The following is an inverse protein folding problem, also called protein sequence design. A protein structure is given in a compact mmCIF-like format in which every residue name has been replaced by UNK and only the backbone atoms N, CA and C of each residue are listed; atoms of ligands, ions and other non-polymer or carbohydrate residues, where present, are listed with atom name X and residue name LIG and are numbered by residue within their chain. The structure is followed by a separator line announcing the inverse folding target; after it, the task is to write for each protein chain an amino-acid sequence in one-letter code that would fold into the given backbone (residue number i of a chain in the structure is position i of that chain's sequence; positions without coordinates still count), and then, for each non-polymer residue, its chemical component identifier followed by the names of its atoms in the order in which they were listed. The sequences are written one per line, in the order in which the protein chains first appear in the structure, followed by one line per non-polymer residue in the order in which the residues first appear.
data_IF_696096890801
#
_entry.id   IF_696096890801
#
_cell.length_a   1.000
_cell.length_b   1.000
_cell.length_c   1.000
_cell.angle_alpha   90.00
_cell.angle_beta   90.00
_cell.angle_gamma   90.00
#
_symmetry.space_group_name_H-M   'P 1'
#
loop_
_entity.id
_entity.type
_entity.pdbx_description
1 polymer ?
#
# COMPACT_ATOMS: atom_id res chain seq x y z
N UNK A 1 3.28 -2.96 36.54
CA UNK A 1 2.70 -2.50 34.98
C UNK A 1 3.70 -1.48 35.14
N UNK A 2 3.98 -0.79 33.90
CA UNK A 2 4.57 0.13 34.20
C UNK A 2 3.69 1.07 32.79
N UNK A 3 3.59 2.13 33.51
CA UNK A 3 2.65 3.44 32.93
C UNK A 3 3.83 3.67 31.52
N UNK A 4 2.71 3.38 30.47
CA UNK A 4 3.51 3.78 29.06
C UNK A 4 2.74 5.01 28.80
N UNK A 5 1.73 5.83 29.46
CA UNK A 5 1.39 6.73 29.14
C UNK A 5 2.42 8.20 29.11
N UNK A 6 2.76 8.16 30.67
CA UNK A 6 3.95 8.90 31.01
C UNK A 6 5.30 9.19 30.32
N UNK A 7 5.79 8.52 29.26
CA UNK A 7 6.91 8.22 28.63
C UNK A 7 7.69 9.49 28.15
N UNK A 8 8.73 9.35 28.70
CA UNK A 8 9.37 10.68 28.47
C UNK A 8 9.44 10.82 26.80
N UNK A 9 9.53 12.61 26.34
CA UNK A 9 9.36 12.63 24.54
C UNK A 9 10.25 12.46 23.87
N UNK A 10 11.46 12.12 24.24
CA UNK A 10 12.40 11.37 23.68
C UNK A 10 12.54 10.09 23.16
N UNK A 11 11.75 9.81 24.16
CA UNK A 11 11.06 7.92 23.79
C UNK A 11 10.86 7.70 22.83
N UNK A 12 9.83 8.77 22.41
CA UNK A 12 8.29 8.78 22.05
C UNK A 12 9.01 9.11 20.26
N UNK A 13 9.81 9.95 20.45
CA UNK A 13 10.20 10.79 19.29
C UNK A 13 11.46 9.42 18.44
N UNK A 14 11.97 8.45 19.47
CA UNK A 14 12.88 7.26 19.14
C UNK A 14 11.80 6.45 18.51
N UNK A 15 10.55 6.13 19.49
CA UNK A 15 9.96 5.29 18.97
C UNK A 15 8.70 5.36 17.55
N UNK A 16 8.48 6.77 17.63
CA UNK A 16 7.86 6.97 16.03
C UNK A 16 9.06 7.23 15.01
N UNK A 17 10.60 7.22 15.45
CA UNK A 17 11.27 6.84 13.95
C UNK A 17 11.90 5.65 13.80
N UNK A 18 11.51 5.01 14.76
CA UNK A 18 11.52 3.54 14.42
C UNK A 18 10.48 2.65 13.61
N UNK A 19 9.33 3.16 13.61
CA UNK A 19 8.22 2.65 12.64
C UNK A 19 8.09 2.11 11.47
N UNK A 20 8.34 1.58 10.97
CA UNK A 20 8.65 1.46 9.20
C UNK A 20 7.82 1.10 8.29
N UNK A 21 6.11 0.87 9.07
CA UNK A 21 5.06 0.60 9.01
C UNK A 21 3.95 1.47 8.77
N UNK A 22 3.48 2.29 7.86
CA UNK A 22 2.37 3.46 7.90
C UNK A 22 1.45 3.43 8.88
N UNK A 23 0.46 1.96 9.14
CA UNK A 23 -0.56 1.48 9.71
C UNK A 23 0.07 1.85 11.13
N UNK A 24 1.41 1.26 11.40
CA UNK A 24 2.01 0.97 13.03
C UNK A 24 2.30 2.52 13.56
N UNK A 25 2.78 3.23 12.48
CA UNK A 25 2.86 4.40 12.80
C UNK A 25 1.55 5.58 12.90
N UNK A 26 0.07 5.34 12.22
CA UNK A 26 -1.08 5.72 12.46
C UNK A 26 -1.32 5.28 13.71
N UNK A 27 -1.25 4.00 14.03
CA UNK A 27 -1.87 3.85 15.23
C UNK A 27 -0.99 4.08 16.23
N UNK A 28 0.14 4.58 16.48
CA UNK A 28 1.13 4.89 17.26
C UNK A 28 0.39 6.68 17.38
N UNK A 29 0.22 7.41 16.70
CA UNK A 29 -0.72 8.93 16.41
C UNK A 29 -2.30 8.60 17.07
N UNK A 30 -2.81 7.33 17.51
CA UNK A 30 -4.07 7.20 17.72
C UNK A 30 -4.25 6.98 19.48
N UNK A 31 -3.23 6.76 20.15
CA UNK A 31 -3.39 6.42 21.04
C UNK A 31 -3.63 7.73 22.43
N UNK A 32 -2.85 8.58 22.10
CA UNK A 32 -3.00 10.24 23.26
C UNK A 32 -2.57 10.94 22.33
N UNK A 33 -3.11 12.50 22.91
CA UNK A 33 -2.61 13.83 22.11
C UNK A 33 -1.08 13.79 22.56
N UNK A 34 -0.19 13.53 23.21
CA UNK A 34 0.90 13.66 23.51
C UNK A 34 1.77 12.66 22.28
N UNK A 35 1.54 11.15 22.34
CA UNK A 35 1.68 10.37 21.07
C UNK A 35 1.33 10.92 20.11
N UNK A 36 0.65 11.83 19.91
CA UNK A 36 0.32 12.56 18.19
C UNK A 36 1.51 13.75 18.18
N UNK A 37 1.69 14.65 19.53
CA UNK A 37 2.10 15.11 19.28
C UNK A 37 3.70 15.49 18.97
N UNK A 38 4.36 13.86 18.81
CA UNK A 38 5.47 14.18 18.33
C UNK A 38 5.56 14.03 16.55
N UNK A 39 4.86 14.30 15.89
CA UNK A 39 4.61 14.20 14.61
C UNK A 39 5.12 16.00 14.39
N UNK A 40 4.73 16.80 14.92
CA UNK A 40 5.21 18.04 15.08
C UNK A 40 7.07 18.59 15.28
N UNK A 41 7.39 17.60 16.05
CA UNK A 41 8.62 17.64 16.42
C UNK A 41 9.58 16.75 15.14
N UNK A 42 9.27 15.54 14.63
CA UNK A 42 9.91 15.35 13.69
C UNK A 42 10.10 15.80 12.13
N UNK A 43 11.16 16.51 12.19
CA UNK A 43 11.68 17.29 11.16
C UNK A 43 11.43 16.82 9.54
N UNK A 44 11.75 15.55 9.83
CA UNK A 44 11.27 14.40 8.71
C UNK A 44 10.35 13.74 9.16
N UNK A 45 8.88 13.29 8.30
CA UNK A 45 8.47 12.13 8.42
C UNK A 45 9.31 10.62 8.78
N UNK A 46 8.92 10.03 9.40
CA UNK A 46 9.43 8.54 9.76
C UNK A 46 9.96 8.24 7.68
N UNK A 47 11.00 7.68 7.60
CA UNK A 47 11.72 7.52 6.25
C UNK A 47 11.13 6.17 6.61
N UNK A 48 9.76 6.08 5.91
CA UNK A 48 9.29 5.14 4.96
C UNK A 48 9.97 4.40 4.60
N UNK A 49 10.26 3.63 4.78
CA UNK A 49 11.52 2.96 3.64
C UNK A 49 10.96 2.88 2.75
N UNK A 50 11.78 2.50 1.67
CA UNK A 50 11.44 2.97 0.39
C UNK A 50 10.50 2.03 -0.28
N UNK A 51 9.79 1.98 -0.12
CA UNK A 51 8.43 1.37 -0.43
C UNK A 51 8.73 -0.05 -0.54
N UNK A 52 8.40 -0.66 0.41
CA UNK A 52 8.36 -2.05 0.25
C UNK A 52 7.65 -2.56 -0.40
N UNK A 53 8.38 -3.53 -1.39
CA UNK A 53 7.91 -3.99 -2.46
C UNK A 53 6.37 -4.64 -2.16
N UNK A 54 5.48 -3.87 -2.57
CA UNK A 54 4.00 -4.42 -3.17
C UNK A 54 4.19 -5.45 -3.51
N UNK A 55 3.77 -6.83 -4.24
CA UNK A 55 3.91 -7.67 -4.98
C UNK A 55 2.44 -7.47 -5.88
N UNK A 56 2.36 -7.32 -6.63
CA UNK A 56 1.29 -7.25 -7.76
C UNK A 56 0.74 -8.55 -7.89
N UNK A 57 0.05 -9.50 -7.41
CA UNK A 57 -0.80 -10.81 -7.70
C UNK A 57 -1.22 -10.81 -9.58
N UNK A 58 -1.05 -12.26 -9.84
CA UNK A 58 -1.92 -12.45 -10.84
C UNK A 58 -3.43 -12.31 -11.32
N UNK A 59 -3.67 -12.03 -12.11
CA UNK A 59 -5.32 -11.76 -12.81
C UNK A 59 -5.91 -13.26 -12.14
N UNK A 60 -6.87 -13.13 -11.23
CA UNK A 60 -7.83 -14.37 -11.21
C UNK A 60 -8.66 -14.75 -12.49
N UNK A 61 -8.29 -15.67 -13.10
CA UNK A 61 -9.39 -15.98 -14.60
C UNK A 61 -10.04 -17.11 -13.91
N UNK A 62 -11.15 -16.66 -13.57
CA UNK A 62 -11.81 -17.29 -13.28
C UNK A 62 -12.30 -18.59 -14.22
N UNK A 63 -12.30 -19.70 -14.11
CA UNK A 63 -12.59 -20.82 -15.67
C UNK A 63 -13.70 -21.38 -15.47
N UNK A 64 -14.74 -20.69 -14.48
CA UNK A 64 -15.77 -21.57 -14.14
C UNK A 64 -16.96 -19.90 -14.56
N UNK A 65 -17.83 -19.90 -15.35
CA UNK A 65 -19.27 -18.83 -15.61
C UNK A 65 -18.88 -17.98 -16.35
N UNK A 66 -18.61 -17.80 -16.82
CA UNK A 66 -18.37 -16.57 -17.79
C UNK A 66 -19.78 -15.86 -18.60
N UNK A 67 -20.99 -16.67 -18.59
CA UNK A 67 -22.23 -16.38 -18.50
C UNK A 67 -23.10 -14.70 -18.04
N UNK A 68 -22.32 -14.58 -16.70
CA UNK A 68 -23.37 -13.87 -15.86
C UNK A 68 -22.64 -12.43 -15.05
N UNK A 69 -21.79 -12.14 -16.21
CA UNK A 69 -21.06 -10.77 -15.65
C UNK A 69 -21.35 -9.49 -16.15
N UNK A 70 -22.19 -9.18 -15.43
CA UNK A 70 -22.94 -8.04 -15.56
C UNK A 70 -21.61 -7.11 -15.07
N UNK A 71 -21.83 -5.74 -16.21
CA UNK A 71 -20.63 -4.72 -16.01
C UNK A 71 -20.45 -3.94 -14.73
N UNK A 72 -20.21 -4.38 -13.87
CA UNK A 72 -20.01 -4.41 -12.41
C UNK A 72 -18.27 -4.57 -11.58
N UNK A 73 -18.16 -5.94 -12.69
CA UNK A 73 -16.69 -6.56 -12.19
C UNK A 73 -15.11 -5.39 -12.59
N UNK A 74 -15.25 -4.80 -12.46
CA UNK A 74 -13.90 -3.63 -13.13
C UNK A 74 -12.62 -4.35 -12.69
N UNK A 75 -11.70 -4.48 -12.87
CA UNK A 75 -10.88 -5.66 -12.84
C UNK A 75 -10.00 -5.18 -11.78
N UNK A 76 -10.42 -6.57 -10.81
CA UNK A 76 -9.55 -5.82 -8.86
C UNK A 76 -8.89 -6.77 -9.01
N UNK A 77 -6.81 -6.20 -9.29
CA UNK A 77 -5.90 -6.55 -8.83
C UNK A 77 -5.60 -6.41 -7.29
N UNK A 78 -5.16 -7.73 -6.54
CA UNK A 78 -4.54 -7.59 -5.63
C UNK A 78 -3.20 -7.44 -5.91
N UNK A 79 -2.82 -6.44 -4.26
CA UNK A 79 -1.26 -6.57 -4.15
C UNK A 79 -1.02 -7.18 -2.43
N UNK A 80 0.16 -7.83 -2.76
CA UNK A 80 0.53 -8.90 -1.34
C UNK A 80 1.68 -7.07 -0.45
N UNK A 81 1.93 -7.26 0.42
CA UNK A 81 2.41 -6.57 1.53
C UNK A 81 3.17 -7.71 2.10
N UNK A 82 4.25 -7.88 1.91
CA UNK A 82 5.41 -8.92 2.79
C UNK A 82 5.70 -8.96 4.12
N UNK A 83 5.61 -7.85 4.67
CA UNK A 83 5.54 -7.47 6.28
C UNK A 83 4.68 -7.52 6.71
N UNK A 84 3.58 -6.96 6.29
CA UNK A 84 2.17 -7.32 6.95
C UNK A 84 1.43 -8.95 7.00
N UNK A 85 1.79 -9.72 6.12
CA UNK A 85 1.54 -10.43 5.23
C UNK A 85 -0.12 -10.45 5.04
N UNK A 86 -0.33 -9.29 4.57
CA UNK A 86 -1.38 -8.84 4.06
C UNK A 86 -1.52 -8.32 2.52
N UNK A 87 -3.70 -8.70 2.52
CA UNK A 87 -3.40 -8.52 1.04
C UNK A 87 -4.38 -7.13 0.62
N UNK A 88 -3.93 -6.30 -0.53
CA UNK A 88 -5.15 -5.05 -0.44
C UNK A 88 -5.43 -5.54 -1.82
N UNK A 89 -6.79 -5.17 -2.00
CA UNK A 89 -7.45 -5.30 -3.55
C UNK A 89 -7.79 -3.82 -3.81
N UNK A 90 -7.45 -3.45 -4.90
CA UNK A 90 -7.52 -2.41 -5.64
C UNK A 90 -8.29 -2.45 -7.24
N UNK A 91 -9.30 -1.77 -7.44
CA UNK A 91 -9.92 -1.51 -8.79
C UNK A 91 -9.35 -0.48 -9.19
N UNK A 92 -9.14 -1.81 -10.68
CA UNK A 92 -8.07 -1.28 -11.81
C UNK A 92 -8.21 -1.67 -12.97
N UNK A 93 -9.36 -1.16 -13.32
CA UNK A 93 -9.71 -1.79 -14.48
C UNK A 93 -8.66 -1.24 -16.11
N UNK A 94 -7.98 -0.60 -15.88
CA UNK A 94 -7.01 0.14 -16.80
C UNK A 94 -5.86 -1.28 -17.01
N UNK A 95 -5.31 -1.96 -15.94
CA UNK A 95 -4.57 -3.11 -16.06
C UNK A 95 -5.33 -3.97 -16.21
N UNK A 96 -6.90 -4.58 -16.50
CA UNK A 96 -7.83 -5.61 -16.97
C UNK A 96 -6.95 -6.19 -18.33
N UNK A 97 -6.84 -7.77 -18.11
CA UNK A 97 -6.64 -8.95 -19.12
C UNK A 97 -4.50 -8.03 -19.46
N UNK A 98 -4.29 -7.03 -19.01
CA UNK A 98 -2.82 -6.67 -19.41
C UNK A 98 -1.64 -7.59 -18.33
N UNK A 99 -0.76 -7.79 -18.95
CA UNK A 99 0.33 -8.13 -18.27
C UNK A 99 0.93 -7.18 -17.72
N UNK A 100 1.28 -7.46 -16.74
CA UNK A 100 1.91 -6.12 -15.88
C UNK A 100 3.01 -6.20 -15.04
N UNK A 101 4.28 -5.22 -15.02
CA UNK A 101 5.70 -5.47 -14.81
C UNK A 101 5.34 -4.01 -13.75
N UNK A 102 6.67 -4.31 -12.70
CA UNK A 102 7.19 -3.41 -11.33
C UNK A 102 8.09 -2.56 -12.36
N UNK A 103 7.82 -0.84 -12.37
CA UNK A 103 8.70 0.02 -12.88
C UNK A 103 9.41 0.90 -11.50
N UNK A 104 9.75 1.90 -11.73
CA UNK A 104 10.38 2.78 -10.64
C UNK A 104 9.47 3.44 -9.96
N UNK A 105 9.49 3.49 -8.61
CA UNK A 105 8.53 4.55 -8.11
C UNK A 105 7.66 3.83 -7.79
N UNK A 106 6.66 2.78 -7.91
CA UNK A 106 5.71 1.78 -7.61
C UNK A 106 4.74 2.28 -9.00
N UNK A 107 5.36 2.50 -10.24
CA UNK A 107 4.84 2.51 -11.98
C UNK A 107 4.68 0.87 -11.97
N UNK A 108 4.08 0.89 -13.14
CA UNK A 108 3.74 -0.59 -13.34
C UNK A 108 3.71 -0.36 -15.58
N UNK A 109 4.48 -1.00 -15.92
CA UNK A 109 4.00 -1.10 -17.25
C UNK A 109 3.39 -2.26 -17.94
N UNK A 110 2.51 -2.18 -18.38
CA UNK A 110 1.27 -2.99 -18.91
C UNK A 110 0.91 -3.30 -20.16
N UNK A 111 1.08 -4.36 -20.75
CA UNK A 111 1.30 -4.52 -22.28
C UNK A 111 -0.25 -5.59 -22.26
N UNK A 112 -0.80 -5.14 -23.62
CA UNK A 112 -2.25 -5.60 -23.77
C UNK A 112 -1.98 -6.79 -25.06
N UNK A 113 -2.54 -7.88 -25.25
CA UNK A 113 -2.62 -8.76 -26.38
C UNK A 113 -2.48 -7.94 -27.41
N UNK A 114 -3.18 -6.43 -27.65
CA UNK A 114 -3.32 -5.70 -28.84
C UNK A 114 -1.55 -4.92 -28.93
N UNK A 115 -0.73 -5.24 -27.85
CA UNK A 115 0.70 -4.99 -28.11
C UNK A 115 0.72 -3.31 -27.80
N UNK A 116 -0.19 -2.50 -27.17
CA UNK A 116 -0.26 -1.46 -26.45
C UNK A 116 0.50 -1.52 -24.88
N UNK A 117 1.38 -0.39 -25.25
CA UNK A 117 2.28 -0.68 -23.74
C UNK A 117 1.75 1.08 -23.53
N UNK A 118 1.67 0.81 -22.03
CA UNK A 118 0.86 1.74 -20.97
C UNK A 118 1.62 1.59 -20.02
N UNK A 119 2.40 3.17 -19.01
CA UNK A 119 3.01 3.35 -17.85
C UNK A 119 1.64 3.30 -17.08
N UNK A 120 1.26 2.66 -15.91
CA UNK A 120 0.37 2.96 -15.08
C UNK A 120 1.08 3.32 -13.95
N UNK A 121 0.29 4.51 -13.14
CA UNK A 121 0.45 4.65 -11.20
C UNK A 121 -0.79 3.82 -11.04
N UNK A 122 -0.85 2.98 -10.32
CA UNK A 122 -1.95 2.36 -9.63
C UNK A 122 -3.06 3.05 -8.72
N UNK A 123 -2.35 4.01 -8.22
CA UNK A 123 -3.30 4.77 -7.25
C UNK A 123 -3.53 6.02 -7.08
N UNK A 124 -2.95 6.67 -8.70
CA UNK A 124 -3.05 7.73 -9.29
C UNK A 124 -3.48 7.60 -10.50
N UNK A 125 -3.97 6.52 -10.84
CA UNK A 125 -4.61 6.07 -12.10
C UNK A 125 -3.75 6.80 -13.32
N UNK A 126 -3.13 7.38 -13.18
CA UNK A 126 -2.18 7.93 -14.59
C UNK A 126 -1.25 6.97 -15.28
#
# INVERSE_FOLDING_TARGET
MADWADLPMDILVVIAQSLTLIEDFTSFTAVCKEWKSVTSILKKKPSLPTRYPRIMLAEKIDTEDQENRGDQDASVRCFLNLLASKTYQLQLPEASGRKCRGAHYGWLWTIGIDLQINLLHPFSRQ
#
